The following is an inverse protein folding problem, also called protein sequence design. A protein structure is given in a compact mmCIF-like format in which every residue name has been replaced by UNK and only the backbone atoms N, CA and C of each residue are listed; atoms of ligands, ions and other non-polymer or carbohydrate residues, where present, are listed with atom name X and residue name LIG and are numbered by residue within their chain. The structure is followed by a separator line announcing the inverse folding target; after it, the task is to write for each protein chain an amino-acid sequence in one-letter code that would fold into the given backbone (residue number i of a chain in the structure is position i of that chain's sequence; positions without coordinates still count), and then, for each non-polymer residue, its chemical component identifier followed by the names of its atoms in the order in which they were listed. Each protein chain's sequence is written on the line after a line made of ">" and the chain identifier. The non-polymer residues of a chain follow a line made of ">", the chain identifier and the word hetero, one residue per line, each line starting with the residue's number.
data_IF_500007840852
#
_entry.id   IF_500007840852
#
_cell.length_a   1.000
_cell.length_b   1.000
_cell.length_c   1.000
_cell.angle_alpha   90.00
_cell.angle_beta   90.00
_cell.angle_gamma   90.00
#
_symmetry.space_group_name_H-M   'P 1'
#
loop_
_entity.id
_entity.type
_entity.pdbx_description
1 polymer ?
#
# COMPACT_ATOMS: atom_id res chain seq x y z
N UNK A 1 -6.41 7.04 24.52
CA UNK A 1 -5.03 5.97 24.72
C UNK A 1 -4.94 5.54 23.63
N UNK A 2 -4.03 5.29 22.76
CA UNK A 2 -4.02 4.53 21.14
C UNK A 2 -3.54 3.56 21.19
N UNK A 3 -3.47 2.10 21.11
CA UNK A 3 -3.62 1.07 21.26
C UNK A 3 -2.79 0.23 20.33
N UNK A 4 -2.03 0.79 19.69
CA UNK A 4 -1.50 -0.29 18.64
C UNK A 4 0.06 0.37 19.07
N UNK A 5 1.14 -0.40 19.65
CA UNK A 5 1.96 -0.02 20.21
C UNK A 5 3.34 0.13 18.94
N UNK A 6 3.07 -0.60 17.92
CA UNK A 6 4.11 -0.85 16.79
C UNK A 6 4.17 0.71 16.11
N UNK A 7 2.53 1.58 16.45
CA UNK A 7 2.76 3.24 15.27
C UNK A 7 3.50 3.89 16.60
N UNK A 8 3.69 3.57 17.44
CA UNK A 8 4.24 4.77 18.91
C UNK A 8 5.87 5.37 18.36
N UNK A 9 6.51 4.65 18.08
CA UNK A 9 7.85 5.19 17.71
C UNK A 9 7.72 6.13 16.17
N UNK A 10 6.87 6.05 14.96
CA UNK A 10 6.35 6.69 14.26
C UNK A 10 5.29 8.02 14.77
N UNK A 11 4.69 7.69 15.68
CA UNK A 11 3.81 8.77 16.31
C UNK A 11 4.78 9.81 17.20
N UNK A 12 5.09 9.52 17.90
CA UNK A 12 6.29 10.21 18.30
C UNK A 12 7.05 10.92 17.23
N UNK A 13 7.29 10.88 16.52
CA UNK A 13 8.37 11.13 16.27
C UNK A 13 7.83 12.26 15.12
N UNK A 14 6.79 12.32 14.73
CA UNK A 14 5.52 12.61 13.93
C UNK A 14 5.02 13.73 14.45
N UNK A 15 5.29 14.01 16.09
CA UNK A 15 4.70 14.85 16.39
C UNK A 15 5.87 15.94 16.61
N UNK A 16 7.17 15.72 16.41
CA UNK A 16 8.20 16.50 16.54
C UNK A 16 8.22 17.30 14.57
N UNK A 17 7.66 17.24 14.23
CA UNK A 17 7.88 17.41 12.71
C UNK A 17 7.02 18.81 12.23
N UNK A 18 7.87 19.72 12.44
CA UNK A 18 7.14 21.12 11.75
C UNK A 18 6.40 20.89 10.24
N UNK A 19 5.53 20.32 10.43
CA UNK A 19 4.61 20.81 8.90
C UNK A 19 4.24 21.49 8.15
N UNK A 20 4.31 22.67 8.69
CA UNK A 20 3.68 23.80 8.40
C UNK A 20 5.35 24.40 7.47
N UNK A 21 6.34 24.13 7.71
CA UNK A 21 7.74 24.25 7.13
C UNK A 21 7.84 23.40 6.30
N UNK A 22 7.72 22.50 6.31
CA UNK A 22 7.89 21.08 5.05
C UNK A 22 6.41 21.41 4.07
N UNK A 23 5.50 21.88 4.68
CA UNK A 23 4.17 22.06 3.48
C UNK A 23 4.96 23.61 2.63
N UNK A 24 5.66 24.71 2.86
CA UNK A 24 6.00 25.65 2.51
C UNK A 24 7.37 25.61 1.54
N UNK A 25 7.97 24.46 1.56
CA UNK A 25 9.14 24.14 1.14
C UNK A 25 8.71 23.78 -0.52
N UNK A 26 10.11 24.89 -1.00
CA UNK A 26 10.13 24.79 -2.77
C UNK A 26 9.95 23.15 -3.59
N UNK A 27 8.58 23.12 -4.25
CA UNK A 27 8.87 21.82 -5.09
C UNK A 27 9.80 21.89 -6.34
N UNK A 28 10.60 20.71 -6.51
CA UNK A 28 11.42 20.38 -7.70
C UNK A 28 10.79 19.57 -8.55
N UNK A 29 10.16 20.14 -9.53
CA UNK A 29 9.28 19.81 -10.72
C UNK A 29 10.79 18.47 -11.45
N UNK A 30 11.72 18.26 -11.33
CA UNK A 30 12.49 17.45 -11.75
C UNK A 30 12.78 16.56 -10.61
N UNK A 31 12.67 16.79 -9.34
CA UNK A 31 13.06 15.84 -8.48
C UNK A 31 12.63 14.31 -8.98
N UNK A 32 13.30 13.66 -8.39
CA UNK A 32 13.65 11.94 -8.70
C UNK A 32 13.72 11.78 -7.12
N UNK A 33 13.35 10.55 -6.80
CA UNK A 33 14.06 9.39 -5.24
C UNK A 33 15.51 8.88 -6.02
N UNK A 34 16.14 9.10 -5.19
CA UNK A 34 17.80 8.55 -5.68
C UNK A 34 17.78 7.21 -5.24
N UNK A 35 16.67 6.57 -4.86
CA UNK A 35 16.69 5.20 -4.12
C UNK A 35 16.71 5.41 -2.44
N UNK A 36 16.80 6.74 -1.85
CA UNK A 36 16.88 6.60 -0.26
C UNK A 36 15.97 6.38 0.31
N UNK A 37 14.45 7.13 -0.45
CA UNK A 37 13.14 6.97 0.09
C UNK A 37 12.58 5.14 -0.01
N UNK A 38 12.76 5.25 -1.30
CA UNK A 38 12.53 3.56 -1.88
C UNK A 38 12.54 2.52 -0.72
N UNK A 39 14.27 2.41 -0.91
CA UNK A 39 15.10 1.65 0.11
C UNK A 39 14.66 1.57 1.58
N UNK A 40 14.03 3.14 2.30
CA UNK A 40 13.55 3.01 3.34
C UNK A 40 12.33 2.56 3.68
N UNK A 41 11.32 2.59 3.09
CA UNK A 41 10.23 2.03 2.65
C UNK A 41 10.28 0.41 2.53
N UNK A 42 11.23 -0.16 1.74
CA UNK A 42 11.26 -1.33 1.58
C UNK A 42 12.13 -2.02 2.93
N UNK A 43 12.68 -1.19 3.01
CA UNK A 43 13.38 -2.19 4.51
C UNK A 43 12.92 -2.60 5.62
N UNK A 44 13.96 -3.54 6.60
CA UNK A 44 13.00 -3.74 7.35
C UNK A 44 13.92 -3.56 8.93
N UNK A 45 14.32 -2.01 8.50
CA UNK A 45 14.65 -0.88 10.16
C UNK A 45 13.88 -0.56 10.70
N UNK A 46 14.32 0.46 11.57
CA UNK A 46 13.47 1.57 12.53
C UNK A 46 11.78 1.74 12.03
N UNK A 47 11.03 1.77 12.95
CA UNK A 47 9.70 2.16 12.39
C UNK A 47 9.48 3.36 12.01
N UNK A 48 10.61 4.28 12.20
CA UNK A 48 10.62 5.78 12.07
C UNK A 48 11.63 6.34 10.65
N UNK A 49 12.37 5.18 10.35
CA UNK A 49 13.38 5.46 9.56
C UNK A 49 12.63 5.71 7.94
N UNK A 50 11.48 5.25 7.31
CA UNK A 50 10.87 5.90 6.75
C UNK A 50 10.18 7.20 6.46
N UNK A 51 10.05 8.09 7.99
CA UNK A 51 9.43 9.17 8.29
C UNK A 51 10.56 10.20 8.20
N UNK A 52 12.36 9.55 8.55
CA UNK A 52 13.60 10.65 7.81
C UNK A 52 13.71 10.40 6.92
N UNK A 53 13.57 9.52 5.68
CA UNK A 53 13.20 9.77 4.71
C UNK A 53 12.84 10.40 3.70
N UNK A 54 11.24 10.17 4.36
CA UNK A 54 10.37 10.97 3.69
C UNK A 54 10.55 12.59 3.67
N UNK A 55 11.02 12.96 4.74
CA UNK A 55 11.06 14.63 5.32
C UNK A 55 12.45 14.99 5.05
N UNK A 56 13.16 14.30 4.64
CA UNK A 56 14.46 14.84 3.72
C UNK A 56 13.88 14.68 2.19
N UNK A 57 13.43 14.10 1.87
CA UNK A 57 12.99 13.96 0.27
C UNK A 57 12.29 15.68 0.43
N UNK A 58 11.43 15.68 1.20
CA UNK A 58 10.32 16.98 1.13
C UNK A 58 11.47 17.83 1.29
N UNK A 59 12.21 17.63 2.33
CA UNK A 59 13.25 19.16 1.99
C UNK A 59 14.24 19.12 0.55
N UNK A 60 14.21 17.99 0.12
CA UNK A 60 15.04 18.25 -1.07
C UNK A 60 14.32 18.82 -2.39
N UNK A 61 12.67 19.13 -2.27
CA UNK A 61 12.04 19.05 -3.16
C UNK A 61 11.15 18.39 -3.54
N UNK A 62 11.06 17.20 -3.36
CA UNK A 62 10.01 16.10 -3.56
C UNK A 62 8.85 16.44 -3.62
N UNK A 63 8.20 17.75 -2.70
CA UNK A 63 6.59 17.93 -2.62
C UNK A 63 5.84 16.81 -2.16
N UNK A 64 5.22 16.66 -1.93
CA UNK A 64 3.76 15.92 -1.55
C UNK A 64 3.38 14.31 -2.88
N UNK A 65 3.52 15.25 -3.81
CA UNK A 65 3.46 14.53 -5.09
C UNK A 65 4.75 13.30 -5.68
N UNK A 66 5.99 13.77 -5.24
CA UNK A 66 7.25 13.20 -5.30
C UNK A 66 6.98 11.76 -4.51
N UNK A 67 6.77 12.09 -3.15
CA UNK A 67 6.76 11.38 -1.92
C UNK A 67 5.72 10.10 -2.48
N UNK A 68 4.28 10.18 -3.28
CA UNK A 68 3.32 9.66 -3.20
C UNK A 68 3.84 8.95 -4.56
N UNK A 69 4.48 9.14 -5.25
CA UNK A 69 5.41 8.16 -6.34
C UNK A 69 6.19 7.14 -6.13
N UNK A 70 6.57 7.21 -5.31
CA UNK A 70 7.78 6.29 -4.24
C UNK A 70 6.86 5.24 -3.85
N UNK A 71 5.73 5.95 -3.38
CA UNK A 71 4.94 5.29 -2.11
C UNK A 71 4.51 4.10 -2.94
N UNK A 72 3.83 4.54 -4.06
CA UNK A 72 2.97 3.72 -5.35
C UNK A 72 3.60 2.83 -6.11
N UNK A 73 5.11 3.16 -6.69
CA UNK A 73 6.20 2.69 -6.80
C UNK A 73 6.71 0.98 -5.71
N UNK A 74 6.80 1.58 -5.04
CA UNK A 74 7.38 0.64 -3.88
C UNK A 74 6.22 -0.52 -3.46
N UNK A 75 4.91 -0.33 -3.56
CA UNK A 75 4.27 -0.94 -2.77
C UNK A 75 3.23 -1.92 -4.26
N UNK A 76 2.98 -1.08 -5.35
CA UNK A 76 2.81 -1.85 -6.65
C UNK A 76 4.01 -2.98 -6.69
N UNK A 77 5.60 -2.95 -6.74
CA UNK A 77 6.70 -3.96 -6.78
C UNK A 77 6.30 -4.66 -5.88
N UNK A 78 5.90 -4.49 -4.24
CA UNK A 78 5.73 -5.54 -3.32
C UNK A 78 4.65 -6.34 -3.51
N UNK A 79 3.17 -6.00 -4.45
CA UNK A 79 1.95 -6.61 -4.60
C UNK A 79 2.67 -7.32 -6.01
N UNK A 80 3.44 -6.91 -6.73
CA UNK A 80 4.08 -8.41 -7.68
C UNK A 80 4.76 -9.16 -7.34
N UNK A 81 5.32 -9.36 -6.14
CA UNK A 81 6.29 -10.21 -5.14
C UNK A 81 5.21 -10.98 -4.40
N UNK A 82 4.21 -10.42 -4.30
CA UNK A 82 2.95 -10.91 -3.63
C UNK A 82 2.96 -12.72 -3.93
N UNK A 83 3.27 -13.36 -3.14
CA UNK A 83 2.55 -14.95 -3.23
C UNK A 83 1.06 -15.11 -2.96
N UNK A 84 -0.05 -15.14 -4.02
CA UNK A 84 -1.43 -15.54 -3.65
C UNK A 84 -1.73 -17.07 -3.05
N UNK A 85 -0.86 -18.05 -3.42
CA UNK A 85 -1.12 -19.38 -2.96
C UNK A 85 -0.95 -18.92 -0.97
N UNK A 86 -0.66 -17.82 -0.49
CA UNK A 86 -0.60 -17.36 1.02
C UNK A 86 -1.86 -16.99 1.24
N UNK A 87 -2.68 -16.74 0.26
CA UNK A 87 -4.05 -16.29 0.35
C UNK A 87 -4.97 -18.02 1.48
N UNK A 88 -4.64 -19.05 1.06
CA UNK A 88 -5.27 -20.28 1.40
C UNK A 88 -4.55 -20.41 3.01
N UNK A 89 -4.11 -19.90 3.84
CA UNK A 89 -3.83 -20.15 5.10
C UNK A 89 -4.50 -19.22 5.60
N UNK A 90 -5.35 -19.22 6.65
CA UNK A 90 -6.46 -18.79 7.46
C UNK A 90 -5.57 -18.59 9.25
N UNK A 91 -4.55 -18.97 9.04
CA UNK A 91 -3.78 -18.72 10.41
C UNK A 91 -3.08 -16.94 10.34
N UNK A 92 -2.21 -16.57 9.27
CA UNK A 92 -1.67 -15.63 8.78
C UNK A 92 -2.98 -14.22 8.95
N UNK A 93 -2.19 -13.63 9.32
CA UNK A 93 -2.89 -12.01 9.61
C UNK A 93 -2.53 -11.03 8.06
N UNK A 94 -2.10 -11.43 7.40
CA UNK A 94 -1.04 -10.47 6.47
C UNK A 94 -1.95 -10.57 5.04
N UNK A 95 -2.68 -9.98 4.07
CA UNK A 95 -2.96 -10.46 2.91
C UNK A 95 -2.92 -9.57 1.93
N UNK A 96 -3.29 -9.31 0.55
CA UNK A 96 -3.33 -8.56 -0.40
C UNK A 96 -3.82 -7.32 0.27
N UNK A 97 -5.05 -7.20 1.29
CA UNK A 97 -5.57 -6.50 0.93
C UNK A 97 -4.96 -5.10 1.86
N UNK A 98 -4.09 -5.94 3.17
CA UNK A 98 -2.85 -4.65 3.37
C UNK A 98 -1.96 -4.07 2.89
N UNK A 99 -1.56 -4.75 1.86
CA UNK A 99 -0.64 -3.79 0.25
C UNK A 99 -1.44 -3.13 -0.47
N UNK A 100 -2.35 -3.44 -1.11
CA UNK A 100 -3.28 -2.69 -1.86
C UNK A 100 -4.03 -1.43 -1.28
N UNK A 101 -4.17 -1.64 0.15
CA UNK A 101 -4.13 -0.08 1.02
C UNK A 101 -3.12 1.07 0.64
N UNK A 102 -2.03 0.55 0.47
CA UNK A 102 -1.13 2.06 0.14
C UNK A 102 -1.49 2.54 -1.09
N UNK A 103 -1.81 2.14 -2.20
CA UNK A 103 -1.88 2.08 -3.43
C UNK A 103 -3.10 3.39 -3.20
N UNK A 104 -4.57 2.45 -2.67
CA UNK A 104 -5.65 3.57 -2.31
C UNK A 104 -5.68 4.64 -1.40
N UNK A 105 -4.87 4.38 -0.60
CA UNK A 105 -3.97 5.99 0.05
C UNK A 105 -3.44 6.80 -0.47
N UNK A 106 -2.77 6.67 -0.98
CA UNK A 106 -2.04 7.61 -1.68
C UNK A 106 -2.39 8.28 -2.93
N UNK A 107 -3.65 7.25 -3.26
CA UNK A 107 -4.35 8.02 -4.52
C UNK A 107 -5.16 8.81 -3.61
N UNK A 108 -6.06 8.81 -2.20
CA UNK A 108 -7.08 9.03 -1.55
C UNK A 108 -6.05 10.78 -0.91
N UNK A 109 -4.68 10.88 -0.49
CA UNK A 109 -4.04 11.37 -0.34
C UNK A 109 -3.88 12.90 -1.34
N UNK A 110 -3.44 12.00 -2.43
CA UNK A 110 -3.50 12.80 -3.61
C UNK A 110 -4.36 13.79 -3.87
N UNK A 111 -6.02 13.09 -3.89
CA UNK A 111 -7.56 13.67 -3.72
C UNK A 111 -7.74 14.77 -3.36
N UNK A 112 -7.21 14.78 -1.92
CA UNK A 112 -7.12 15.55 -0.84
C UNK A 112 -6.14 16.40 -1.00
N UNK A 113 -5.04 16.18 -1.17
CA UNK A 113 -3.91 17.42 -1.81
C UNK A 113 -4.63 18.61 -3.06
N UNK A 114 -5.66 17.55 -3.97
CA UNK A 114 -5.84 18.55 -5.26
C UNK A 114 -7.32 19.38 -4.00
N UNK A 115 -8.11 19.33 -3.18
CA UNK A 115 -9.29 19.42 -2.97
C UNK A 115 -8.48 20.76 -2.27
N UNK A 116 -7.66 20.80 -1.23
CA UNK A 116 -7.66 21.44 0.25
C UNK A 116 -6.14 21.44 0.56
N UNK A 117 -5.11 21.70 0.06
CA UNK A 117 -3.87 21.79 0.24
C UNK A 117 -3.29 22.71 1.48
N UNK A 118 -2.84 22.16 2.62
CA UNK A 118 -2.57 22.40 3.94
C UNK A 118 -1.38 21.65 4.70
N UNK A 119 -0.70 22.09 5.54
CA UNK A 119 0.19 21.00 6.38
C UNK A 119 0.07 19.74 7.02
N UNK A 120 -1.50 19.65 6.90
CA UNK A 120 -2.31 18.28 7.02
C UNK A 120 -2.40 17.09 6.06
N UNK A 121 -2.03 17.74 4.86
CA UNK A 121 -1.67 17.07 3.18
C UNK A 121 -0.18 16.30 3.75
N UNK A 122 0.98 17.15 4.31
CA UNK A 122 1.86 16.88 4.46
C UNK A 122 2.23 15.74 5.45
N UNK A 123 0.91 15.49 6.55
CA UNK A 123 0.71 14.87 7.81
C UNK A 123 0.40 13.12 7.03
N UNK A 124 -0.62 13.99 6.17
CA UNK A 124 -1.45 12.46 5.50
C UNK A 124 -0.11 11.86 4.33
N UNK A 125 0.21 12.49 4.27
CA UNK A 125 1.52 12.16 2.71
C UNK A 125 2.48 11.10 4.01
N UNK A 126 3.25 11.42 5.05
CA UNK A 126 3.90 11.31 5.64
C UNK A 126 3.40 9.90 6.58
N UNK A 127 1.60 9.63 6.86
CA UNK A 127 0.95 8.49 7.28
C UNK A 127 1.58 7.66 5.94
N UNK A 128 0.70 7.90 4.54
CA UNK A 128 0.81 6.88 3.54
C UNK A 128 2.30 6.11 3.33
N UNK A 129 3.32 6.93 3.87
CA UNK A 129 4.59 6.42 3.44
C UNK A 129 4.74 5.14 4.67
N UNK A 130 4.27 6.06 5.71
CA UNK A 130 4.16 4.82 6.59
C UNK A 130 3.86 3.59 6.78
N UNK A 131 2.28 3.66 6.11
CA UNK A 131 1.82 2.70 5.72
C UNK A 131 2.46 1.68 4.67
N UNK A 132 2.97 2.32 3.56
CA UNK A 132 3.70 1.73 2.51
C UNK A 132 4.83 0.74 3.20
N UNK A 133 5.50 1.25 4.54
CA UNK A 133 6.58 0.23 5.26
C UNK A 133 6.33 -0.38 5.99
N UNK A 134 5.15 -0.69 6.56
CA UNK A 134 3.64 -1.31 7.40
C UNK A 134 3.37 -2.55 6.25
N UNK A 135 3.27 -1.97 5.72
CA UNK A 135 2.99 -3.24 4.07
C UNK A 135 4.20 -4.20 3.82
N UNK A 136 5.30 -3.78 4.45
CA UNK A 136 6.34 -4.98 4.04
C UNK A 136 6.13 -5.97 5.60
N UNK A 137 5.61 -6.01 6.23
CA UNK A 137 5.81 -6.69 7.45
C UNK A 137 5.63 -7.96 7.88
N UNK A 138 4.72 -8.74 6.40
CA UNK A 138 5.22 -10.08 6.00
C UNK A 138 6.37 -10.64 5.59
N UNK A 139 7.27 -9.22 4.55
CA UNK A 139 8.72 -9.97 3.93
C UNK A 139 9.62 -9.76 5.03
N UNK A 140 9.40 -8.92 6.25
CA UNK A 140 10.43 -9.39 7.42
C UNK A 140 10.37 -10.70 7.98
N UNK A 141 9.33 -11.42 7.73
CA UNK A 141 9.57 -13.04 8.12
C UNK A 141 9.35 -13.77 7.18
N UNK A 142 9.63 -13.46 5.49
CA UNK A 142 9.26 -14.58 5.22
C UNK A 142 10.15 -13.81 4.14
N UNK A 143 10.41 -15.62 2.94
CA UNK A 143 11.09 -14.89 1.53
C UNK A 143 10.57 -13.87 0.89
N UNK A 144 11.17 -12.95 0.09
CA UNK A 144 10.61 -12.45 -0.94
C UNK A 144 10.78 -12.84 -2.29
N UNK A 145 9.82 -13.51 -2.88
CA UNK A 145 9.86 -13.65 -4.04
C UNK A 145 10.20 -13.12 -4.98
N UNK A 146 10.46 -13.62 -6.24
CA UNK A 146 10.54 -12.43 -7.74
C UNK A 146 9.63 -11.90 -8.22
N UNK A 147 9.79 -10.85 -8.50
CA UNK A 147 8.43 -10.07 -9.37
C UNK A 147 7.96 -10.60 -9.85
N UNK A 148 6.42 -10.93 -9.99
CA UNK A 148 5.44 -11.25 -11.21
C UNK A 148 5.82 -10.45 -12.46
N UNK A 149 6.27 -10.87 -13.66
CA UNK A 149 5.85 -10.51 -15.06
C UNK A 149 4.15 -10.11 -15.38
N UNK A 150 4.01 -8.56 -15.17
CA UNK A 150 2.45 -9.13 -16.17
C UNK A 150 2.24 -8.04 -17.45
N UNK A 151 2.08 -8.73 -18.56
CA UNK A 151 1.04 -8.32 -19.78
C UNK A 151 0.02 -7.52 -19.92
N UNK A 152 -0.13 -6.25 -19.52
CA UNK A 152 -1.29 -5.30 -19.82
C UNK A 152 -1.77 -5.63 -21.48
N UNK A 153 -1.34 -5.94 -22.37
CA UNK A 153 -1.87 -6.44 -23.41
C UNK A 153 -1.99 -5.38 -24.64
N UNK A 154 -1.59 -3.99 -23.61
CA UNK A 154 -0.70 -2.68 -24.71
C UNK A 154 -0.40 -1.87 -23.64
N UNK A 155 0.14 -1.11 -24.79
CA UNK A 155 1.31 0.45 -24.26
C UNK A 155 0.45 1.30 -23.58
N UNK A 156 -1.05 1.50 -24.18
CA UNK A 156 -1.34 2.58 -23.65
C UNK A 156 -2.26 2.21 -22.35
N UNK A 157 -1.63 3.38 -21.07
CA UNK A 157 -2.30 3.32 -19.78
C UNK A 157 -3.38 3.52 -19.81
N UNK A 158 -4.18 4.64 -20.56
CA UNK A 158 -5.51 4.69 -20.50
C UNK A 158 -6.15 3.83 -20.98
N UNK A 159 -6.00 3.15 -22.05
CA UNK A 159 -6.81 1.81 -22.85
C UNK A 159 -6.42 0.32 -21.22
N UNK A 160 -5.51 0.54 -20.99
CA UNK A 160 -5.15 -0.63 -19.73
C UNK A 160 -5.62 -0.53 -18.81
N UNK A 161 -5.99 0.87 -18.53
CA UNK A 161 -6.84 1.61 -17.13
C UNK A 161 -8.25 0.94 -16.97
N UNK A 162 -8.57 1.74 -18.38
CA UNK A 162 -10.22 1.06 -18.66
C UNK A 162 -10.56 -0.69 -18.82
N UNK A 163 -9.75 -1.32 -19.41
CA UNK A 163 -9.50 -2.62 -19.22
C UNK A 163 -9.83 -3.24 -18.08
N UNK A 164 -8.46 -2.81 -17.05
CA UNK A 164 -8.77 -3.10 -15.94
C UNK A 164 -9.97 -2.64 -14.78
N UNK A 165 -10.49 -1.94 -14.81
CA UNK A 165 -11.78 -0.90 -14.41
C UNK A 165 -12.88 -2.37 -14.98
N UNK A 166 -12.87 -2.27 -16.03
CA UNK A 166 -13.85 -3.07 -16.36
C UNK A 166 -14.02 -4.82 -16.18
N UNK A 167 -12.90 -4.90 -16.00
CA UNK A 167 -12.71 -6.70 -15.37
C UNK A 167 -12.70 -6.39 -13.75
N UNK A 168 -12.56 -5.48 -12.93
CA UNK A 168 -13.02 -5.28 -11.91
C UNK A 168 -14.38 -5.18 -11.38
N UNK A 169 -15.19 -4.61 -12.28
CA UNK A 169 -16.52 -4.60 -12.53
C UNK A 169 -17.40 -6.12 -12.40
N UNK A 170 -16.45 -7.01 -12.94
CA UNK A 170 -16.76 -8.61 -13.26
C UNK A 170 -16.37 -9.26 -12.32
N UNK A 171 -15.32 -9.06 -11.48
CA UNK A 171 -14.63 -10.03 -10.32
C UNK A 171 -15.99 -10.78 -9.52
N UNK A 172 -15.86 -12.35 -9.47
CA UNK A 172 -16.87 -13.02 -8.92
C UNK A 172 -16.73 -13.14 -7.62
N UNK A 173 -16.14 -12.55 -7.16
CA UNK A 173 -15.80 -12.36 -5.60
C UNK A 173 -17.20 -12.71 -4.68
N UNK A 174 -17.43 -13.38 -3.56
CA UNK A 174 -18.47 -13.61 -3.11
C UNK A 174 -18.64 -12.90 -2.19
N UNK A 175 -18.21 -11.48 -1.83
CA UNK A 175 -18.43 -10.73 -1.44
C UNK A 175 -18.48 -9.19 -1.26
N UNK A 176 -19.32 -8.19 -1.44
CA UNK A 176 -19.35 -7.05 -1.75
C UNK A 176 -18.20 -5.87 -1.48
N UNK A 177 -17.85 -6.53 -0.42
CA UNK A 177 -16.56 -5.66 0.53
C UNK A 177 -15.13 -5.75 -0.46
N UNK A 178 -14.79 -7.09 -0.71
CA UNK A 178 -13.93 -7.42 -1.61
C UNK A 178 -14.28 -6.85 -3.18
N UNK A 179 -15.49 -7.19 -3.69
CA UNK A 179 -15.29 -6.47 -4.96
C UNK A 179 -15.59 -5.29 -4.69
N UNK A 180 -16.12 -4.62 -3.78
CA UNK A 180 -15.63 -3.13 -3.97
C UNK A 180 -14.60 -2.40 -4.03
N UNK A 181 -12.95 -3.13 -3.52
CA UNK A 181 -12.23 -3.42 -3.13
C UNK A 181 -11.40 -3.26 -4.48
N UNK A 182 -11.51 -4.07 -5.14
CA UNK A 182 -11.36 -4.31 -6.25
C UNK A 182 -11.70 -3.11 -7.46
N UNK A 183 -12.78 -2.70 -7.26
CA UNK A 183 -13.05 -1.48 -7.80
C UNK A 183 -12.03 -0.21 -7.52
N UNK A 184 -12.27 -0.11 -6.54
CA UNK A 184 -11.25 1.37 -5.82
C UNK A 184 -9.82 1.10 -5.95
N UNK A 185 -9.17 -0.22 -6.03
CA UNK A 185 -7.77 -0.25 -6.25
C UNK A 185 -7.40 -0.44 -8.02
N UNK A 186 -8.27 -0.63 -8.77
CA UNK A 186 -8.18 -0.69 -10.12
C UNK A 186 -8.54 0.95 -10.80
N UNK A 187 -9.30 1.46 -10.01
CA UNK A 187 -9.38 3.22 -10.16
C UNK A 187 -8.20 4.04 -9.89
N UNK A 188 -7.79 3.55 -8.58
CA UNK A 188 -6.31 3.92 -8.30
C UNK A 188 -5.15 3.65 -8.73
N UNK A 189 -5.04 2.30 -9.24
CA UNK A 189 -3.71 2.01 -9.89
C UNK A 189 -3.52 2.72 -11.38
N UNK A 190 -5.33 2.96 -12.02
CA UNK A 190 -5.49 3.62 -13.47
C UNK A 190 -4.82 5.39 -13.11
N UNK A 191 -5.59 6.07 -12.59
CA UNK A 191 -5.41 7.42 -11.99
C UNK A 191 -3.66 7.33 -11.76
N UNK A 192 -2.97 6.51 -10.86
CA UNK A 192 -1.83 7.00 -10.35
C UNK A 192 -0.42 6.28 -11.68
N UNK A 193 -1.17 5.47 -12.87
CA UNK A 193 -0.67 4.51 -13.70
C UNK A 193 -0.40 6.16 -14.86
N UNK A 194 -1.37 6.35 -15.00
CA UNK A 194 -1.49 7.67 -15.85
C UNK A 194 -0.91 8.87 -15.34
N UNK A 195 -0.72 9.43 -13.91
CA UNK A 195 0.00 10.18 -13.60
C UNK A 195 1.36 10.35 -13.47
N UNK A 196 1.78 9.02 -13.05
CA UNK A 196 3.05 9.05 -13.10
C UNK A 196 3.83 8.01 -14.67
N UNK A 197 2.90 7.76 -15.94
CA UNK A 197 3.82 7.48 -16.94
C UNK A 197 4.18 5.90 -16.18
N UNK A 198 3.99 5.16 -14.97
CA UNK A 198 4.85 3.88 -14.78
C UNK A 198 3.66 3.40 -15.35
N UNK A 199 3.62 1.35 -15.44
CA UNK A 199 2.97 0.48 -15.76
C UNK A 199 2.44 -0.04 -14.83
N UNK A 200 3.59 -0.04 -13.69
CA UNK A 200 3.46 -1.07 -12.79
C UNK A 200 2.13 -1.02 -11.64
N UNK A 201 1.79 0.49 -11.56
CA UNK A 201 0.55 0.12 -10.52
C UNK A 201 -0.57 -0.92 -11.33
N UNK A 202 -0.58 -0.59 -12.38
CA UNK A 202 -2.06 -1.37 -13.54
C UNK A 202 -1.36 -2.87 -13.62
N UNK A 203 -0.09 -2.67 -13.66
CA UNK A 203 0.25 -4.67 -13.69
C UNK A 203 0.05 -4.63 -11.73
N UNK A 204 0.53 -4.15 -11.19
CA UNK A 204 0.55 -4.83 -9.45
C UNK A 204 -1.19 -5.20 -9.30
N UNK A 205 -2.14 -4.32 -10.18
CA UNK A 205 -3.82 -4.41 -9.87
C UNK A 205 -4.23 -5.31 -10.58
N UNK A 206 -3.54 -5.82 -11.71
CA UNK A 206 -3.99 -6.46 -12.97
C UNK A 206 -3.55 -8.18 -12.08
N UNK A 207 -2.30 -8.17 -10.95
CA UNK A 207 -2.21 -9.28 -10.58
C UNK A 207 -3.43 -9.65 -9.46
N UNK A 208 -3.65 -8.72 -9.08
CA UNK A 208 -4.34 -9.29 -7.39
C UNK A 208 -5.90 -9.16 -8.11
N UNK A 209 -6.28 -8.86 -9.22
CA UNK A 209 -7.45 -9.00 -9.91
C UNK A 209 -7.77 -10.18 -10.53
N UNK A 210 -6.71 -10.63 -10.99
CA UNK A 210 -6.53 -11.88 -11.35
C UNK A 210 -6.27 -13.04 -10.38
N UNK A 211 -5.81 -13.17 -9.28
CA UNK A 211 -5.54 -14.00 -7.95
C UNK A 211 -6.93 -14.47 -7.25
N UNK A 212 -6.54 -15.60 -6.82
CA UNK A 212 -7.57 -15.84 -5.63
C UNK A 212 -7.20 -14.73 -4.93
N UNK A 213 -8.76 -14.16 -4.34
CA UNK A 213 -9.54 -13.30 -3.16
C UNK A 213 -10.30 -14.19 -2.32
N UNK A 214 -9.45 -13.95 -1.25
CA UNK A 214 -9.96 -14.78 -0.02
C UNK A 214 -10.61 -14.01 1.12
N UNK A 215 -11.94 -14.14 1.51
CA UNK A 215 -11.95 -13.32 2.95
C UNK A 215 -11.73 -13.90 4.27
N UNK A 216 -10.31 -13.98 4.04
CA UNK A 216 -9.62 -14.53 5.07
C UNK A 216 -9.46 -14.14 6.61
N UNK A 217 -9.86 -13.23 6.79
CA UNK A 217 -10.15 -12.24 8.19
C UNK A 217 -11.66 -13.18 8.61
N UNK A 218 -12.48 -13.24 7.75
CA UNK A 218 -13.94 -13.96 8.16
C UNK A 218 -13.85 -15.43 8.27
N UNK A 219 -12.84 -16.02 7.28
CA UNK A 219 -12.60 -17.36 7.95
C UNK A 219 -12.02 -17.94 9.25
N UNK A 220 -10.55 -17.17 9.58
CA UNK A 220 -9.94 -17.04 10.47
C UNK A 220 -10.82 -16.69 11.90
N UNK A 221 -11.29 -15.64 12.11
CA UNK A 221 -12.51 -15.27 12.79
C UNK A 221 -13.01 -16.57 13.14
N UNK A 222 -13.95 -16.94 11.91
CA UNK A 222 -14.71 -18.19 12.01
C UNK A 222 -13.85 -19.49 12.53
N UNK A 223 -13.03 -19.85 12.08
CA UNK A 223 -12.06 -20.84 12.55
C UNK A 223 -11.78 -20.55 14.70
N UNK A 224 -11.12 -19.58 14.57
CA UNK A 224 -11.04 -19.39 16.10
C UNK A 224 -12.17 -19.50 16.63
N UNK A 225 -13.52 -18.90 16.37
CA UNK A 225 -14.48 -19.49 17.17
C UNK A 225 -15.32 -20.59 17.31
N UNK A 226 -14.81 -21.66 16.16
CA UNK A 226 -15.03 -23.14 16.12
C UNK A 226 -14.37 -23.17 17.10
N UNK A 227 -12.80 -23.11 17.48
CA UNK A 227 -12.26 -23.44 18.19
C UNK A 227 -12.30 -23.61 19.34
N UNK A 228 -12.67 -22.20 19.84
CA UNK A 228 -13.20 -21.93 21.27
C UNK A 228 -14.45 -22.47 21.64
N UNK A 229 -15.17 -22.63 21.06
CA UNK A 229 -16.77 -23.29 21.25
C UNK A 229 -15.85 -24.53 21.48
N UNK A 230 -15.13 -25.44 20.77
CA UNK A 230 -14.64 -26.86 20.49
C UNK A 230 -13.40 -26.82 21.31
N UNK A 231 -13.24 -25.62 22.45
CA UNK A 231 -12.18 -25.90 23.88
C UNK A 231 -10.95 -26.50 23.30
N UNK A 232 -10.73 -25.85 21.99
CA UNK A 232 -9.15 -26.28 22.11
C UNK A 232 -8.31 -24.77 21.57
N UNK A 233 -7.81 -24.64 22.41
CA UNK A 233 -6.66 -23.28 22.49
C UNK A 233 -5.44 -23.74 21.21
N UNK A 234 -5.43 -22.22 20.54
CA UNK A 234 -4.11 -21.82 19.92
C UNK A 234 -2.65 -22.65 20.29
N UNK A 235 -2.42 -23.21 21.59
CA UNK A 235 -1.61 -24.27 21.76
C UNK A 235 -1.74 -25.81 20.90
N UNK A 236 -2.59 -25.90 20.96
CA UNK A 236 -3.23 -27.49 20.58
C UNK A 236 -2.95 -27.51 19.29
N UNK A 237 -2.22 -26.44 18.28
CA UNK A 237 -1.68 -26.77 16.89
C UNK A 237 -0.05 -26.95 16.87
N UNK A 238 0.18 -27.52 17.73
CA UNK A 238 2.01 -27.69 17.15
C UNK A 238 2.03 -28.49 15.65
#
# INVERSE_FOLDING_TARGET
>A
MDTLPYMRPFTRELSDVDLVALFEMPVDDAWTDDGGLAAAILDQGGRADPLHAATAALRSGAGVDGLLDVVVETVSARLLRYDPAGEADVHDDFGWLDITHGITMANAVRWHTAHGPGPDTVRLALWCVFLAHWTGRHEWHTRVAEPVEIDLGTSDLEDAGVALQRRSLDDPSSSFIVHAHAVKTARAASEEASRSGSPVPLQAATWFIEGPKRERTVAANVARAIDFISGRSPRDRG
#
